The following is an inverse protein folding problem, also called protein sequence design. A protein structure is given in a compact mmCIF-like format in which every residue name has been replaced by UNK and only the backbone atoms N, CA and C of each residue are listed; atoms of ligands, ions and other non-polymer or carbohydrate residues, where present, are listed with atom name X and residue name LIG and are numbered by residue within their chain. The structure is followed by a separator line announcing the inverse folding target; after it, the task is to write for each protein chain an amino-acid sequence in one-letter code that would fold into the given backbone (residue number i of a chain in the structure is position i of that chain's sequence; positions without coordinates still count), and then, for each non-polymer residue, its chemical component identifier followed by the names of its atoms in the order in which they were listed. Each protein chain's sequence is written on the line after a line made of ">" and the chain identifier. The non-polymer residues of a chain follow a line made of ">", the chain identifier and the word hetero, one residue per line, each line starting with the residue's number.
data_IF_589396105274
#
_entry.id   IF_589396105274
#
_cell.length_a   1.000
_cell.length_b   1.000
_cell.length_c   1.000
_cell.angle_alpha   90.00
_cell.angle_beta   90.00
_cell.angle_gamma   90.00
#
_symmetry.space_group_name_H-M   'P 1'
#
loop_
_entity.id
_entity.type
_entity.pdbx_description
1 polymer ?
#
# COMPACT_ATOMS: atom_id res chain seq x y z
N UNK A 1 -7.24 17.28 -12.35
CA UNK A 1 -7.74 16.75 -10.89
C UNK A 1 -6.82 15.73 -10.66
N UNK A 2 -6.76 14.89 -10.98
CA UNK A 2 -5.65 13.88 -10.19
C UNK A 2 -4.62 14.91 -10.27
N UNK A 3 -3.90 15.68 -10.67
CA UNK A 3 -2.37 15.95 -10.83
C UNK A 3 -2.37 16.95 -9.20
N UNK A 4 -3.81 18.08 -9.52
CA UNK A 4 -3.82 18.51 -8.19
C UNK A 4 -3.89 17.83 -7.06
N UNK A 5 -4.61 16.68 -7.08
CA UNK A 5 -4.52 15.49 -5.98
C UNK A 5 -3.67 14.97 -5.25
N UNK A 6 -2.19 15.06 -6.07
CA UNK A 6 -1.53 14.38 -5.98
C UNK A 6 -0.50 15.62 -5.52
N UNK A 7 -0.75 16.79 -6.27
CA UNK A 7 0.45 18.29 -5.67
C UNK A 7 0.11 18.09 -3.92
N UNK A 8 -1.39 18.40 -4.03
CA UNK A 8 -1.73 18.92 -2.34
C UNK A 8 -1.90 17.84 -1.12
N UNK A 9 -1.45 16.54 -2.01
CA UNK A 9 -1.44 15.54 -0.82
C UNK A 9 -0.30 15.31 0.16
N UNK A 10 -0.51 15.49 1.61
CA UNK A 10 0.77 15.13 2.39
C UNK A 10 1.67 13.94 1.81
N UNK A 11 2.90 14.68 2.13
CA UNK A 11 4.18 13.31 1.46
C UNK A 11 3.91 12.29 2.59
N UNK A 12 3.45 12.04 3.77
CA UNK A 12 3.19 11.14 4.21
C UNK A 12 2.26 9.82 3.75
N UNK A 13 1.16 10.07 3.49
CA UNK A 13 0.15 10.01 2.68
C UNK A 13 0.74 9.15 1.22
N UNK A 14 1.46 10.00 0.56
CA UNK A 14 1.64 9.30 -0.73
C UNK A 14 3.11 8.39 -0.50
N UNK A 15 4.01 8.46 0.58
CA UNK A 15 4.61 7.29 0.93
C UNK A 15 4.21 6.14 1.19
N UNK A 16 3.30 6.30 2.20
CA UNK A 16 1.96 5.19 2.63
C UNK A 16 1.88 4.10 0.79
N UNK A 17 0.98 5.18 0.86
CA UNK A 17 0.50 4.67 -0.82
C UNK A 17 1.81 3.97 -1.73
N UNK A 18 2.52 4.23 -2.11
CA UNK A 18 3.58 4.26 -3.58
C UNK A 18 3.97 2.42 -2.28
N UNK A 19 4.69 2.71 -1.04
CA UNK A 19 5.31 1.49 -0.19
C UNK A 19 3.91 0.57 -0.16
N UNK A 20 2.66 0.63 0.26
CA UNK A 20 1.92 -0.42 -0.06
C UNK A 20 1.74 -0.89 -1.18
N UNK A 21 1.49 -0.35 -2.49
CA UNK A 21 1.48 -0.58 -3.43
C UNK A 21 2.93 -1.59 -4.21
N UNK A 22 3.73 -1.22 -3.68
CA UNK A 22 4.89 -1.92 -3.78
C UNK A 22 4.97 -2.83 -2.72
N UNK A 23 4.94 -3.22 -1.89
CA UNK A 23 4.72 -4.39 -1.39
C UNK A 23 3.73 -5.43 -1.52
N UNK A 24 2.57 -5.11 -2.53
CA UNK A 24 1.33 -5.73 -2.88
C UNK A 24 1.90 -6.07 -4.06
N UNK A 25 2.28 -5.68 -4.58
CA UNK A 25 3.46 -5.84 -6.15
C UNK A 25 4.77 -7.31 -6.14
N UNK A 26 5.20 -7.07 -4.76
CA UNK A 26 6.45 -8.08 -4.49
C UNK A 26 5.41 -9.47 -3.79
N UNK A 27 4.33 -9.22 -3.00
CA UNK A 27 3.68 -10.26 -2.79
C UNK A 27 3.07 -11.28 -3.92
N UNK A 28 2.43 -10.27 -5.05
CA UNK A 28 1.97 -10.89 -5.97
C UNK A 28 2.97 -11.91 -6.78
N UNK A 29 4.42 -11.28 -7.34
CA UNK A 29 5.48 -11.69 -7.88
C UNK A 29 5.85 -13.27 -7.14
N UNK A 30 5.95 -12.66 -5.76
CA UNK A 30 5.83 -13.97 -4.89
C UNK A 30 5.16 -15.65 -5.00
N UNK A 31 3.70 -14.58 -5.36
CA UNK A 31 2.84 -15.63 -5.77
C UNK A 31 2.65 -16.64 -6.57
N UNK A 32 3.19 -15.88 -7.98
CA UNK A 32 3.58 -16.36 -9.15
C UNK A 32 4.43 -17.26 -9.44
N UNK A 33 5.66 -16.82 -8.87
CA UNK A 33 7.06 -17.40 -8.62
C UNK A 33 6.70 -18.68 -7.90
N UNK A 34 6.07 -18.42 -6.52
CA UNK A 34 5.79 -19.85 -5.85
C UNK A 34 4.90 -21.02 -6.62
N UNK A 35 3.75 -20.72 -7.24
CA UNK A 35 3.09 -21.22 -8.03
C UNK A 35 3.85 -22.09 -9.47
N UNK A 36 4.48 -21.36 -9.87
CA UNK A 36 5.21 -21.51 -11.32
C UNK A 36 6.23 -22.43 -11.03
N UNK A 37 6.55 -22.67 -9.42
CA UNK A 37 7.79 -23.29 -9.03
C UNK A 37 7.13 -24.64 -8.39
N UNK A 38 6.21 -24.78 -8.09
CA UNK A 38 5.21 -25.23 -7.37
C UNK A 38 6.24 -25.74 -5.53
N UNK A 39 6.52 -24.35 -5.44
CA UNK A 39 7.24 -24.19 -4.22
C UNK A 39 6.34 -23.38 -2.78
N UNK A 40 6.12 -24.41 -1.76
CA UNK A 40 5.02 -23.75 -0.88
C UNK A 40 5.12 -22.66 0.23
N UNK A 41 6.71 -22.63 0.28
CA UNK A 41 7.27 -21.42 0.55
C UNK A 41 7.32 -20.02 0.14
N UNK A 42 7.21 -20.05 -0.79
CA UNK A 42 7.09 -18.78 -1.54
C UNK A 42 6.24 -18.61 -1.88
N UNK A 43 4.57 -19.13 -1.69
CA UNK A 43 3.61 -19.03 -1.42
C UNK A 43 2.68 -18.70 -0.14
N UNK A 44 3.77 -18.78 0.94
CA UNK A 44 3.38 -19.06 2.59
C UNK A 44 4.18 -16.90 3.01
N UNK A 45 5.10 -17.03 2.10
CA UNK A 45 5.96 -16.05 2.36
C UNK A 45 4.99 -14.78 1.81
N UNK A 46 4.38 -14.87 0.92
CA UNK A 46 3.68 -13.60 0.15
C UNK A 46 2.88 -13.54 0.93
N UNK A 47 1.94 -14.46 1.14
CA UNK A 47 1.08 -14.02 2.31
C UNK A 47 0.98 -12.39 3.49
N UNK A 48 1.80 -12.50 4.49
CA UNK A 48 2.62 -11.51 5.21
C UNK A 48 2.80 -10.45 4.44
N UNK A 49 3.07 -10.42 3.12
CA UNK A 49 3.82 -9.21 2.52
C UNK A 49 2.82 -8.79 1.60
N UNK A 50 1.68 -9.38 1.30
CA UNK A 50 0.41 -8.58 0.79
C UNK A 50 0.01 -8.25 2.03
N UNK A 51 -0.18 -9.16 3.30
CA UNK A 51 -0.94 -8.76 4.38
C UNK A 51 -0.49 -7.15 5.07
N UNK A 52 1.01 -6.77 4.99
CA UNK A 52 1.46 -5.88 5.45
C UNK A 52 0.86 -4.44 4.46
N UNK A 53 1.12 -5.26 2.87
CA UNK A 53 0.95 -4.10 1.53
C UNK A 53 -1.22 -3.43 2.30
N UNK A 54 -1.61 -4.26 2.27
CA UNK A 54 -2.76 -4.00 2.79
C UNK A 54 -3.42 -3.13 3.86
N UNK A 55 -2.74 -3.50 5.23
CA UNK A 55 -2.32 -3.00 6.48
C UNK A 55 -2.13 -1.16 6.04
N UNK A 56 -1.03 -1.59 5.30
CA UNK A 56 -0.01 0.21 4.89
C UNK A 56 -1.54 1.07 4.05
N UNK A 57 -2.12 0.60 3.32
CA UNK A 57 -2.65 0.67 2.10
C UNK A 57 -4.07 1.48 3.04
N UNK A 58 -4.86 0.80 4.50
CA UNK A 58 -5.85 1.29 5.01
C UNK A 58 -5.04 2.39 6.42
N UNK A 59 -4.13 2.25 6.61
CA UNK A 59 -3.22 3.26 7.23
C UNK A 59 -2.84 4.38 6.34
N UNK A 60 -2.73 4.62 4.93
CA UNK A 60 -2.23 5.74 4.36
C UNK A 60 -3.82 6.63 3.65
N UNK A 61 -5.12 5.56 4.13
CA UNK A 61 -6.83 6.33 4.20
C UNK A 61 -6.79 7.12 5.32
N UNK A 62 -6.59 6.43 6.64
CA UNK A 62 -6.59 7.17 7.91
C UNK A 62 -5.79 8.47 7.50
N UNK A 63 -4.33 8.13 7.44
CA UNK A 63 -3.64 9.44 7.76
C UNK A 63 -3.99 10.68 6.70
N UNK A 64 -4.79 10.20 5.47
CA UNK A 64 -5.48 11.54 4.45
C UNK A 64 -6.62 11.67 5.59
N UNK A 65 -7.48 10.85 5.77
CA UNK A 65 -8.87 11.77 6.57
C UNK A 65 -8.38 12.41 7.20
N UNK A 66 -7.34 12.15 8.24
CA UNK A 66 -7.12 13.12 9.85
C UNK A 66 -6.44 14.31 9.02
N UNK A 67 -5.63 14.33 7.67
CA UNK A 67 -5.32 15.59 7.04
C UNK A 67 -6.39 16.51 6.48
N UNK A 68 -6.87 15.87 5.84
CA UNK A 68 -8.85 16.62 5.79
C UNK A 68 -9.48 17.18 6.72
N UNK A 69 -9.48 16.39 7.80
CA UNK A 69 -10.15 16.98 8.88
C UNK A 69 -9.63 18.17 10.02
N UNK A 70 -7.81 18.09 10.10
CA UNK A 70 -7.27 19.18 9.88
C UNK A 70 -7.67 20.45 9.16
N UNK A 71 -7.22 20.18 7.91
CA UNK A 71 -7.91 21.42 6.95
C UNK A 71 -9.34 22.13 7.21
N UNK A 72 -10.26 21.29 7.16
CA UNK A 72 -11.31 21.67 7.27
C UNK A 72 -11.84 22.72 8.61
N UNK A 73 -10.98 22.11 10.04
CA UNK A 73 -10.77 22.54 11.08
C UNK A 73 -10.82 24.51 11.33
N UNK A 74 -9.86 24.52 10.37
CA UNK A 74 -9.69 26.27 10.14
C UNK A 74 -10.07 26.81 8.99
#
# INVERSE_FOLDING_TARGET
>A
MLHEFWVTAPTSYKILVFTAMGLIAVGLILTVAGNATGNPGLMTAALPVIGLGLVLHIVGLVVRGQSVRKNIRK
#
